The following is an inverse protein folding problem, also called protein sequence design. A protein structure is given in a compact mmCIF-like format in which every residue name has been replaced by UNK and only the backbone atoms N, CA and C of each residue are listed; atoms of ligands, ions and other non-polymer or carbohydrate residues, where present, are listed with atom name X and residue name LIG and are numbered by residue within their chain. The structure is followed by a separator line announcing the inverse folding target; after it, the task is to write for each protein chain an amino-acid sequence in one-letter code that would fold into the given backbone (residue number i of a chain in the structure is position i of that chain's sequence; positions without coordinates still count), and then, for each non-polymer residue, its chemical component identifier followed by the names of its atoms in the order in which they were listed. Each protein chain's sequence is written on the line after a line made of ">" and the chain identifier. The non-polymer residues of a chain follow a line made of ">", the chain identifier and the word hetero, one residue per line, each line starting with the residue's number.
data_IF_272447347052
#
_entry.id   IF_272447347052
#
_cell.length_a   1.000
_cell.length_b   1.000
_cell.length_c   1.000
_cell.angle_alpha   90.00
_cell.angle_beta   90.00
_cell.angle_gamma   90.00
#
_symmetry.space_group_name_H-M   'P 1'
#
loop_
_entity.id
_entity.type
_entity.pdbx_description
1 polymer ?
#
# COMPACT_ATOMS: atom_id res chain seq x y z
N UNK A 1 16.35 30.21 15.28
CA UNK A 1 15.21 29.47 14.75
C UNK A 1 14.60 28.67 16.06
N UNK A 2 13.26 28.83 16.39
CA UNK A 2 12.16 28.37 17.11
C UNK A 2 12.34 26.70 16.26
N UNK A 3 12.60 26.39 17.63
CA UNK A 3 12.44 24.53 17.13
C UNK A 3 11.11 24.08 17.69
N UNK A 4 10.91 22.77 17.05
CA UNK A 4 9.56 22.13 17.19
C UNK A 4 8.97 21.96 18.65
N UNK A 5 10.01 21.84 19.50
CA UNK A 5 9.47 21.94 21.03
C UNK A 5 8.97 23.54 21.75
N UNK A 6 9.10 24.54 20.42
CA UNK A 6 8.37 25.55 20.80
C UNK A 6 6.72 25.69 20.04
N UNK A 7 6.73 24.86 19.82
CA UNK A 7 5.35 24.70 19.50
C UNK A 7 3.80 25.12 20.16
N UNK A 8 3.88 25.94 20.51
CA UNK A 8 2.66 25.87 22.05
C UNK A 8 1.04 26.14 21.39
N UNK A 9 0.82 26.76 19.69
CA UNK A 9 -0.12 26.67 19.26
C UNK A 9 -0.46 26.87 17.84
N UNK A 10 -1.48 27.42 17.22
CA UNK A 10 -1.46 26.78 15.77
C UNK A 10 -0.34 28.13 15.34
N UNK A 11 -0.15 29.17 15.56
CA UNK A 11 0.43 30.28 15.15
C UNK A 11 2.37 30.02 15.23
N UNK A 12 2.36 29.73 16.66
CA UNK A 12 3.94 28.92 16.44
C UNK A 12 4.10 27.78 15.59
N UNK A 13 3.25 26.68 15.47
CA UNK A 13 3.12 25.75 14.38
C UNK A 13 3.75 26.48 12.98
N UNK A 14 2.58 27.27 12.49
CA UNK A 14 2.59 28.14 10.95
C UNK A 14 3.96 28.75 11.12
N UNK A 15 4.82 29.52 12.28
CA UNK A 15 6.14 29.85 12.19
C UNK A 15 7.07 29.35 11.96
N UNK A 16 7.02 27.94 12.68
CA UNK A 16 7.87 26.64 12.37
C UNK A 16 7.98 26.45 11.11
N UNK A 17 6.79 26.36 10.56
CA UNK A 17 6.63 25.84 9.16
C UNK A 17 7.24 27.02 8.06
N UNK A 18 7.55 28.04 8.41
CA UNK A 18 8.04 28.95 7.60
C UNK A 18 9.65 28.69 6.81
N UNK A 19 10.13 28.26 8.01
CA UNK A 19 11.79 28.07 7.99
C UNK A 19 12.02 26.71 7.68
N UNK A 20 10.76 25.53 7.34
CA UNK A 20 11.23 24.27 6.87
C UNK A 20 11.16 24.17 5.29
N UNK A 21 12.23 23.14 4.76
CA UNK A 21 11.79 22.98 3.53
C UNK A 21 10.41 22.01 3.01
N UNK A 22 9.90 22.43 1.85
CA UNK A 22 8.81 21.80 0.73
C UNK A 22 8.16 20.79 1.57
N UNK A 23 9.03 19.28 1.61
CA UNK A 23 8.44 18.31 2.05
C UNK A 23 7.86 17.97 3.26
N UNK A 24 8.71 18.53 4.09
CA UNK A 24 8.10 18.91 5.71
C UNK A 24 6.77 19.72 5.65
N UNK A 25 6.73 20.77 5.32
CA UNK A 25 5.70 21.56 5.15
C UNK A 25 4.14 20.60 4.34
N UNK A 26 4.86 20.01 3.37
CA UNK A 26 3.59 19.07 2.67
C UNK A 26 3.20 17.97 3.89
N UNK A 27 4.10 17.27 4.49
CA UNK A 27 3.73 15.94 5.28
C UNK A 27 2.92 16.62 6.52
N UNK A 28 3.22 17.06 6.87
CA UNK A 28 2.19 18.29 7.99
C UNK A 28 1.17 18.41 7.71
N UNK A 29 0.91 18.98 6.01
CA UNK A 29 -0.31 19.33 6.07
C UNK A 29 -1.67 18.49 5.44
N UNK A 30 -0.84 16.98 5.17
CA UNK A 30 -1.32 15.96 4.72
C UNK A 30 -1.58 15.38 6.18
N UNK A 31 -1.15 15.02 7.34
CA UNK A 31 -1.26 14.22 8.72
C UNK A 31 -2.47 15.34 9.09
N UNK A 32 -2.36 17.01 9.00
CA UNK A 32 -3.01 17.13 9.66
C UNK A 32 -4.85 17.18 8.81
N UNK A 33 -4.42 16.80 7.44
CA UNK A 33 -6.16 16.59 7.08
C UNK A 33 -6.62 15.36 7.12
N UNK A 34 -5.43 14.21 7.21
CA UNK A 34 -5.45 12.67 7.33
C UNK A 34 -6.53 12.56 9.02
N UNK A 35 -6.30 13.17 9.68
CA UNK A 35 -7.05 13.14 11.13
C UNK A 35 -8.15 13.46 11.62
N UNK A 36 -8.69 13.89 10.07
CA UNK A 36 -10.10 14.63 9.67
C UNK A 36 -10.75 14.10 9.15
N UNK A 37 -10.68 13.08 8.02
CA UNK A 37 -11.14 12.80 7.47
C UNK A 37 -12.10 12.15 7.73
N UNK A 38 -12.40 11.37 9.36
CA UNK A 38 -13.83 10.90 9.62
C UNK A 38 -15.05 11.77 9.45
N UNK A 39 -14.55 13.03 10.34
CA UNK A 39 -15.50 13.90 10.67
C UNK A 39 -16.28 14.05 9.11
N UNK A 40 -15.48 14.56 7.80
CA UNK A 40 -16.32 14.53 6.31
C UNK A 40 -17.42 12.90 6.23
N UNK A 41 -16.67 11.78 6.16
CA UNK A 41 -16.81 10.89 5.83
C UNK A 41 -18.19 10.65 6.42
N UNK A 42 -18.42 10.43 8.08
CA UNK A 42 -19.23 10.63 8.72
C UNK A 42 -20.74 11.19 8.71
N UNK A 43 -20.78 12.26 8.57
CA UNK A 43 -21.09 13.69 7.83
C UNK A 43 -22.12 13.54 6.78
N UNK A 44 -21.18 12.59 5.70
CA UNK A 44 -21.84 12.43 4.24
C UNK A 44 -22.35 10.92 4.55
N UNK A 45 -22.57 10.33 5.19
CA UNK A 45 -22.90 9.18 5.77
C UNK A 45 -24.00 9.48 6.12
N UNK A 46 -24.43 10.38 7.00
CA UNK A 46 -25.85 10.48 7.71
C UNK A 46 -26.73 11.45 6.91
N UNK A 47 -25.87 12.35 6.35
CA UNK A 47 -26.88 13.46 5.51
C UNK A 47 -26.38 13.87 4.22
N UNK A 48 -25.54 12.85 3.39
CA UNK A 48 -25.49 12.91 2.29
C UNK A 48 -26.64 12.56 1.32
N UNK A 49 -26.78 13.57 0.44
CA UNK A 49 -27.58 13.74 -0.61
C UNK A 49 -27.19 13.61 -2.19
N UNK A 50 -27.41 13.15 -3.24
CA UNK A 50 -27.68 12.68 -4.46
C UNK A 50 -26.39 12.21 -4.89
N UNK A 51 -25.32 12.84 -5.30
CA UNK A 51 -23.94 11.86 -6.22
C UNK A 51 -23.08 12.87 -5.10
N UNK A 52 -22.87 13.39 -3.76
CA UNK A 52 -22.16 14.12 -3.01
C UNK A 52 -21.50 12.86 -2.48
N UNK A 53 -20.49 12.74 -2.73
CA UNK A 53 -19.23 11.30 -1.81
C UNK A 53 -18.02 11.95 -1.18
N UNK A 54 -17.62 11.28 -0.49
CA UNK A 54 -16.30 10.97 -0.13
C UNK A 54 -15.38 10.94 -1.08
N UNK A 55 -15.51 10.10 -2.22
CA UNK A 55 -14.60 9.95 -3.26
C UNK A 55 -13.70 11.30 -3.69
N UNK A 56 -14.13 11.95 -4.01
CA UNK A 56 -13.14 13.26 -4.73
C UNK A 56 -12.59 13.94 -3.64
N UNK A 57 -12.37 13.66 -2.18
CA UNK A 57 -11.44 14.14 -0.90
C UNK A 57 -10.91 12.71 -0.58
N UNK A 58 -11.45 11.39 -0.88
CA UNK A 58 -9.90 10.54 -0.80
C UNK A 58 -9.35 10.62 -1.65
N UNK A 59 -9.31 10.98 -3.34
CA UNK A 59 -8.29 11.21 -4.47
C UNK A 59 -7.56 12.81 -3.84
N UNK A 60 -8.39 13.64 -3.36
CA UNK A 60 -7.42 14.44 -3.09
C UNK A 60 -6.23 14.03 -1.79
N UNK A 61 -7.01 13.35 -0.92
CA UNK A 61 -5.43 13.22 0.35
C UNK A 61 -4.71 12.04 -0.60
N UNK A 62 -4.90 10.85 -1.13
CA UNK A 62 -4.24 10.09 -1.62
C UNK A 62 -2.94 10.82 -2.39
N UNK A 63 -3.22 11.68 -3.56
CA UNK A 63 -3.04 12.38 -4.70
C UNK A 63 -1.41 13.25 -3.57
N UNK A 64 -2.53 13.92 -2.66
CA UNK A 64 -1.40 14.62 -1.82
C UNK A 64 -0.02 13.79 -1.73
N UNK A 65 -0.46 12.96 -0.76
CA UNK A 65 0.72 12.16 -0.16
C UNK A 65 1.48 11.62 -0.91
N UNK A 66 0.73 11.10 -2.77
CA UNK A 66 2.08 10.61 -3.24
C UNK A 66 2.88 11.47 -4.28
N UNK A 67 1.71 13.15 -4.18
CA UNK A 67 3.20 14.18 -5.16
C UNK A 67 4.48 14.84 -3.85
N UNK A 68 3.54 14.67 -2.43
CA UNK A 68 4.65 14.91 -1.67
C UNK A 68 5.57 13.91 -1.43
N UNK A 69 5.85 13.06 -1.43
CA UNK A 69 6.72 12.38 -1.69
C UNK A 69 7.43 12.03 -2.63
N UNK A 70 6.84 11.97 -3.70
CA UNK A 70 7.11 11.38 -5.05
C UNK A 70 6.73 12.35 -6.38
N UNK A 71 7.39 13.41 -5.86
CA UNK A 71 6.63 15.11 -6.81
C UNK A 71 7.45 14.44 -8.74
N UNK A 72 6.37 14.18 -9.21
CA UNK A 72 6.62 14.67 -11.15
C UNK A 72 5.70 15.33 -11.36
N UNK A 73 5.77 15.69 -12.71
CA UNK A 73 5.15 16.55 -13.42
C UNK A 73 3.03 15.47 -13.38
N UNK A 74 2.91 14.02 -13.57
CA UNK A 74 2.01 13.33 -13.62
C UNK A 74 1.01 13.60 -12.50
N UNK A 75 1.99 13.18 -11.44
CA UNK A 75 1.51 13.28 -10.13
C UNK A 75 1.21 14.89 -9.66
N UNK A 76 1.53 15.70 -9.80
CA UNK A 76 1.22 16.80 -9.86
C UNK A 76 0.09 17.63 -10.19
N UNK A 77 -0.30 16.77 -11.65
CA UNK A 77 -1.10 17.02 -12.69
C UNK A 77 -2.75 16.32 -11.92
N UNK A 78 -2.41 15.12 -11.80
CA UNK A 78 -3.56 14.17 -10.98
C UNK A 78 -3.71 14.92 -9.80
N UNK A 79 -3.03 15.07 -9.02
CA UNK A 79 -3.29 16.27 -7.80
C UNK A 79 -4.16 17.27 -7.52
N UNK A 80 -3.48 18.35 -9.09
CA UNK A 80 -4.53 19.43 -9.22
C UNK A 80 -5.81 19.15 -9.75
N UNK A 81 -6.19 18.37 -10.29
CA UNK A 81 -7.38 17.59 -11.38
C UNK A 81 -8.00 17.21 -9.58
N UNK A 82 -7.92 16.31 -8.31
CA UNK A 82 -8.83 15.84 -7.18
C UNK A 82 -8.72 16.92 -6.64
N UNK A 83 -8.01 17.99 -6.66
CA UNK A 83 -8.52 19.61 -5.98
C UNK A 83 -9.47 20.09 -6.20
N UNK A 84 -10.25 19.85 -7.22
CA UNK A 84 -11.48 20.73 -8.32
C UNK A 84 -12.66 20.05 -7.45
N UNK A 85 -12.78 18.28 -7.48
CA UNK A 85 -13.48 18.06 -6.80
C UNK A 85 -13.78 18.12 -4.87
N UNK A 86 -12.30 17.60 -4.45
CA UNK A 86 -12.52 17.95 -3.25
C UNK A 86 -13.24 19.26 -2.72
N UNK A 87 -12.58 20.50 -3.79
CA UNK A 87 -13.59 22.07 -3.17
C UNK A 87 -15.00 22.04 -3.74
N UNK A 88 -15.62 21.20 -4.57
CA UNK A 88 -17.05 20.80 -5.03
C UNK A 88 -16.87 20.06 -3.23
N UNK A 89 -17.00 19.35 -2.95
CA UNK A 89 -17.40 18.68 -1.64
C UNK A 89 -17.99 19.66 -0.42
N UNK A 90 -15.97 20.24 -0.37
CA UNK A 90 -16.26 21.68 0.68
C UNK A 90 -17.13 22.39 0.55
N UNK A 91 -17.92 22.92 -0.64
CA UNK A 91 -18.69 23.84 -0.89
C UNK A 91 -20.21 23.51 -0.45
N UNK A 92 -20.38 21.95 -0.98
CA UNK A 92 -21.81 21.37 -1.23
C UNK A 92 -22.37 21.03 0.69
N UNK A 93 -21.51 20.83 1.05
CA UNK A 93 -21.72 20.45 2.78
C UNK A 93 -22.14 21.92 3.39
N UNK A 94 -23.33 21.54 3.93
CA UNK A 94 -24.09 22.34 4.67
C UNK A 94 -23.94 22.17 6.05
N UNK A 95 -22.44 21.99 6.80
CA UNK A 95 -22.13 21.64 7.78
C UNK A 95 -20.61 22.45 7.98
N UNK A 96 -20.15 23.25 8.68
CA UNK A 96 -18.49 23.84 8.81
C UNK A 96 -17.81 23.23 9.12
N UNK A 97 -18.03 22.14 9.93
CA UNK A 97 -16.93 20.86 10.24
C UNK A 97 -16.51 19.87 9.45
N UNK A 98 -17.64 19.85 9.04
CA UNK A 98 -17.49 18.59 7.63
C UNK A 98 -16.76 19.29 6.08
N UNK A 99 -17.16 20.57 6.21
CA UNK A 99 -16.51 21.71 5.41
C UNK A 99 -14.97 21.86 5.31
N UNK A 100 -14.99 22.43 6.74
CA UNK A 100 -13.00 22.02 7.26
C UNK A 100 -12.69 21.05 6.60
N UNK A 101 -13.32 19.67 6.99
CA UNK A 101 -12.23 18.64 7.16
C UNK A 101 -12.01 18.58 5.32
N UNK A 102 -12.77 18.67 4.54
CA UNK A 102 -13.08 18.54 3.29
C UNK A 102 -11.88 19.75 2.54
N UNK A 103 -11.88 20.95 3.03
CA UNK A 103 -11.06 22.14 2.92
C UNK A 103 -9.81 21.46 3.19
N UNK A 104 -9.20 20.94 4.24
CA UNK A 104 -8.49 20.66 5.12
C UNK A 104 -7.38 20.13 4.10
N UNK A 105 -8.40 18.37 3.00
CA UNK A 105 -7.72 17.79 2.27
C UNK A 105 -7.11 18.84 0.81
N UNK A 106 -7.80 19.48 0.21
CA UNK A 106 -8.26 20.22 -0.63
C UNK A 106 -6.53 21.17 -0.10
N UNK A 107 -6.58 21.77 0.67
CA UNK A 107 -4.94 22.50 1.25
C UNK A 107 -4.02 21.94 1.49
N UNK A 108 -4.27 20.32 1.62
CA UNK A 108 -3.08 19.77 1.58
C UNK A 108 -2.46 19.24 -0.10
N UNK A 109 -3.34 19.12 -0.83
CA UNK A 109 -3.14 18.91 -2.23
C UNK A 109 -2.81 19.64 -2.68
N UNK A 110 -2.69 21.14 -2.49
CA UNK A 110 -2.56 22.36 -3.00
C UNK A 110 -1.05 22.68 -2.18
N UNK A 111 -0.57 22.39 -0.98
CA UNK A 111 0.46 21.84 -0.73
C UNK A 111 1.68 21.19 -1.44
N UNK A 112 1.05 19.77 -1.71
CA UNK A 112 1.88 19.11 -2.36
C UNK A 112 2.20 19.83 -3.73
N UNK A 113 1.49 20.28 -4.42
CA UNK A 113 1.97 21.06 -5.81
C UNK A 113 2.52 22.36 -5.88
N UNK A 114 2.55 22.95 -4.86
CA UNK A 114 3.06 24.51 -4.86
C UNK A 114 4.30 24.79 -4.60
N UNK A 115 4.86 25.08 -5.32
CA UNK A 115 6.76 25.56 -4.89
C UNK A 115 6.93 26.19 -3.55
N UNK A 116 5.73 27.03 -2.61
CA UNK A 116 5.88 27.67 -1.81
C UNK A 116 5.15 27.02 -0.86
N UNK A 117 4.79 25.66 -0.72
CA UNK A 117 4.50 24.77 -0.25
C UNK A 117 3.73 25.37 1.50
N UNK A 118 4.98 26.10 2.27
CA UNK A 118 4.18 26.26 3.28
C UNK A 118 3.39 27.54 3.56
N UNK A 119 3.12 28.06 2.20
CA UNK A 119 1.86 29.40 2.56
C UNK A 119 0.29 28.17 2.34
N UNK A 120 0.40 27.12 1.47
CA UNK A 120 -0.47 26.59 1.94
C UNK A 120 -0.85 25.47 2.38
N UNK A 121 0.13 25.09 3.18
CA UNK A 121 -0.04 24.49 4.57
C UNK A 121 -1.01 24.90 5.74
N UNK A 122 -0.53 26.06 5.59
CA UNK A 122 -1.39 26.99 6.76
C UNK A 122 -3.01 26.51 6.77
N UNK A 123 -3.41 26.83 5.67
CA UNK A 123 -5.07 26.64 5.39
C UNK A 123 -5.85 24.96 5.86
N UNK A 124 -4.69 24.00 5.41
CA UNK A 124 -4.57 22.92 5.73
C UNK A 124 -4.50 22.74 7.27
N UNK A 125 -3.64 22.88 7.96
CA UNK A 125 -3.64 23.11 9.28
C UNK A 125 -5.00 23.46 10.24
N UNK A 126 -5.24 24.78 9.90
CA UNK A 126 -6.24 25.57 10.30
C UNK A 126 -7.78 24.97 10.41
N UNK A 127 -7.94 24.44 8.93
CA UNK A 127 -9.14 23.82 8.69
C UNK A 127 -9.07 21.93 9.54
N UNK A 128 -8.18 21.51 9.43
CA UNK A 128 -8.23 20.51 10.20
C UNK A 128 -8.12 20.97 12.03
N UNK A 129 -7.75 21.91 12.57
CA UNK A 129 -7.99 22.71 13.64
C UNK A 129 -9.44 22.83 14.05
N UNK A 130 -10.32 23.09 13.11
CA UNK A 130 -11.43 23.48 13.72
C UNK A 130 -12.23 22.49 13.53
N UNK A 131 -11.91 21.13 12.75
CA UNK A 131 -12.89 20.05 12.75
C UNK A 131 -12.42 18.94 13.85
N UNK A 132 -11.78 19.40 14.61
CA UNK A 132 -11.44 18.28 15.44
C UNK A 132 -11.04 18.93 16.74
N UNK A 133 -10.68 18.09 17.82
CA UNK A 133 -10.10 18.43 19.37
C UNK A 133 -8.77 19.35 18.97
N UNK A 134 -8.68 20.63 19.31
CA UNK A 134 -7.71 21.10 19.07
C UNK A 134 -6.61 21.40 19.78
N UNK A 135 -6.58 20.64 20.57
CA UNK A 135 -5.46 20.36 21.80
C UNK A 135 -5.05 18.79 21.43
N UNK A 136 -5.52 17.77 21.28
CA UNK A 136 -4.85 16.54 20.61
C UNK A 136 -4.26 17.29 19.48
N UNK A 137 -5.09 17.44 18.16
CA UNK A 137 -4.35 17.72 17.07
C UNK A 137 -3.16 18.76 16.98
N UNK A 138 -2.74 19.36 18.05
CA UNK A 138 -2.06 20.46 17.90
C UNK A 138 -0.79 19.55 18.86
N UNK A 139 -1.15 18.64 19.72
CA UNK A 139 0.13 17.96 20.24
C UNK A 139 0.80 16.80 19.21
N UNK A 140 -0.25 16.29 18.54
CA UNK A 140 0.03 15.10 17.31
C UNK A 140 0.93 16.26 15.87
N UNK A 141 0.45 17.30 15.91
CA UNK A 141 1.30 18.32 14.33
C UNK A 141 2.82 18.28 15.71
N UNK A 142 2.79 18.93 16.86
CA UNK A 142 4.08 19.06 17.69
C UNK A 142 4.91 17.91 17.37
N UNK A 143 4.31 16.69 17.82
CA UNK A 143 5.04 15.75 17.17
C UNK A 143 5.51 14.97 16.32
N UNK A 144 4.94 15.27 14.94
CA UNK A 144 5.16 15.27 13.77
C UNK A 144 6.39 16.38 13.21
N UNK A 145 6.46 17.57 13.86
CA UNK A 145 7.36 18.52 13.80
C UNK A 145 8.80 18.07 14.56
N UNK A 146 8.54 17.36 15.90
CA UNK A 146 9.72 16.86 16.49
C UNK A 146 10.46 15.68 15.71
N UNK A 147 9.49 14.95 15.39
CA UNK A 147 9.97 13.53 14.38
C UNK A 147 10.71 14.05 12.94
N UNK A 148 10.63 15.03 12.06
CA UNK A 148 11.08 15.66 11.18
C UNK A 148 12.34 16.60 11.64
N UNK A 149 12.94 16.99 12.96
CA UNK A 149 13.33 17.63 13.20
C UNK A 149 14.88 16.61 13.76
N UNK A 150 14.22 15.08 14.25
CA UNK A 150 15.10 13.94 14.17
C UNK A 150 15.59 12.91 12.67
N UNK A 151 14.74 13.60 12.13
CA UNK A 151 15.08 13.06 10.97
C UNK A 151 14.03 11.75 10.74
N UNK A 152 13.31 11.78 11.32
CA UNK A 152 11.92 10.40 11.24
C UNK A 152 10.82 10.69 9.73
N UNK A 153 10.27 10.16 9.51
CA UNK A 153 9.10 9.58 8.25
C UNK A 153 7.78 9.83 9.16
N UNK A 154 7.40 10.84 9.23
CA UNK A 154 5.99 10.78 10.25
C UNK A 154 4.92 10.28 9.23
N UNK A 155 4.89 9.98 8.11
CA UNK A 155 4.16 8.96 7.73
C UNK A 155 4.08 7.26 8.36
N UNK A 156 5.13 6.87 8.72
CA UNK A 156 5.28 5.93 9.33
C UNK A 156 5.35 5.68 10.67
N UNK A 157 4.66 7.03 11.05
CA UNK A 157 4.64 6.99 12.74
C UNK A 157 2.72 6.94 13.02
N UNK A 158 1.99 6.64 14.12
CA UNK A 158 0.90 6.37 13.94
C UNK A 158 0.43 7.92 13.82
N UNK A 159 -0.91 8.19 13.68
CA UNK A 159 -1.50 9.64 13.11
C UNK A 159 -1.90 10.12 14.20
N UNK A 160 -1.91 9.29 15.15
CA UNK A 160 -2.42 10.14 16.53
C UNK A 160 -1.42 10.19 17.89
N UNK A 161 -0.16 9.59 17.22
CA UNK A 161 0.98 9.53 17.93
C UNK A 161 0.24 8.49 19.51
N UNK A 162 0.65 8.90 20.42
CA UNK A 162 0.15 8.02 22.02
C UNK A 162 -0.40 8.82 22.66
N UNK A 163 -1.37 9.24 21.84
CA UNK A 163 -2.67 9.95 21.84
C UNK A 163 -4.10 9.12 21.76
N UNK A 164 -4.82 9.33 22.80
CA UNK A 164 -6.25 8.77 22.24
C UNK A 164 -7.05 9.40 20.75
N UNK A 165 -7.38 8.58 20.23
CA UNK A 165 -7.59 9.31 19.13
C UNK A 165 -9.32 10.07 18.95
N UNK A 166 -9.30 11.24 18.94
CA UNK A 166 -10.54 11.56 19.62
C UNK A 166 -12.05 11.20 18.49
N UNK A 167 -11.77 11.37 17.33
CA UNK A 167 -12.23 10.85 15.99
C UNK A 167 -12.79 9.23 16.12
N UNK A 168 -12.05 8.29 16.69
CA UNK A 168 -12.40 6.91 16.97
C UNK A 168 -14.01 6.79 16.57
N UNK A 169 -14.87 7.13 17.46
CA UNK A 169 -16.40 7.23 16.73
C UNK A 169 -16.92 6.99 15.67
N UNK A 170 -16.42 8.48 15.04
CA UNK A 170 -16.74 8.76 13.31
C UNK A 170 -15.93 7.66 12.90
N UNK A 171 -14.60 7.29 12.96
CA UNK A 171 -14.00 6.20 12.53
C UNK A 171 -14.86 4.80 12.09
N UNK A 172 -15.20 4.35 13.43
CA UNK A 172 -15.82 3.10 13.80
C UNK A 172 -17.35 3.09 12.65
N UNK A 173 -18.02 4.28 12.65
CA UNK A 173 -19.09 4.38 11.79
C UNK A 173 -19.18 4.32 10.25
N UNK A 174 -18.12 5.11 10.13
CA UNK A 174 -17.27 5.37 8.57
C UNK A 174 -16.44 4.11 8.49
N UNK A 175 -16.20 2.84 8.77
CA UNK A 175 -15.52 1.57 8.48
C UNK A 175 -16.70 0.38 8.62
N UNK A 176 -17.41 0.50 9.58
CA UNK A 176 -18.88 -0.50 9.67
C UNK A 176 -19.67 0.03 7.27
N UNK A 177 -19.65 1.64 7.88
CA UNK A 177 -20.81 1.52 6.58
C UNK A 177 -19.48 1.27 5.16
N UNK A 178 -18.17 1.64 5.16
CA UNK A 178 -17.89 1.20 3.85
C UNK A 178 -17.52 -0.43 3.69
N UNK A 179 -17.55 -1.12 4.92
CA UNK A 179 -17.31 -2.41 4.86
C UNK A 179 -18.84 -3.23 4.08
N UNK A 180 -19.79 -2.28 4.59
CA UNK A 180 -21.12 -2.40 3.95
C UNK A 180 -21.73 -2.41 2.73
N UNK A 181 -20.44 -1.72 1.73
CA UNK A 181 -20.71 -1.15 0.35
C UNK A 181 -20.02 -2.01 -0.80
N UNK A 182 -18.99 -3.23 0.09
CA UNK A 182 -18.65 -4.40 -0.89
C UNK A 182 -17.14 -3.71 -0.94
N UNK A 183 -16.44 -5.45 -1.77
CA UNK A 183 -14.67 -5.60 -1.69
C UNK A 183 -14.01 -4.26 -2.00
N UNK A 184 -14.74 -3.39 -3.04
CA UNK A 184 -13.89 -2.42 -3.32
C UNK A 184 -13.26 -1.31 -2.23
N UNK A 185 -14.01 -1.08 -1.07
CA UNK A 185 -13.84 -0.17 -0.43
C UNK A 185 -12.81 -0.41 0.86
N UNK A 186 -12.59 -1.79 0.75
CA UNK A 186 -11.65 -2.33 1.99
C UNK A 186 -10.31 -1.84 1.54
N UNK A 187 -9.85 -1.61 0.39
CA UNK A 187 -8.75 -0.63 0.13
C UNK A 187 -8.69 0.92 0.82
N UNK A 188 -9.83 1.55 1.13
CA UNK A 188 -9.96 3.25 1.92
C UNK A 188 -10.24 2.66 3.01
N UNK A 189 -10.63 1.28 4.14
CA UNK A 189 -10.12 1.10 5.11
C UNK A 189 -9.12 0.63 5.60
N UNK A 190 -8.52 -0.01 5.08
CA UNK A 190 -6.87 -0.36 5.23
C UNK A 190 -5.84 0.73 4.97
N UNK A 191 -5.98 1.32 3.98
CA UNK A 191 -5.34 2.88 3.95
C UNK A 191 -5.59 3.73 5.18
N UNK A 192 -6.72 3.91 5.42
CA UNK A 192 -6.71 4.54 6.78
C UNK A 192 -6.29 4.31 8.33
N UNK A 193 -6.78 2.70 8.39
CA UNK A 193 -6.27 1.87 9.10
C UNK A 193 -4.51 1.94 9.28
N UNK A 194 -3.84 2.10 7.81
CA UNK A 194 -2.16 1.78 7.88
C UNK A 194 -1.98 3.28 8.98
N UNK A 195 -2.51 3.95 8.27
CA UNK A 195 -2.45 5.88 8.42
C UNK A 195 -2.23 5.71 9.62
N UNK A 196 -3.70 5.41 10.59
CA UNK A 196 -3.26 5.36 12.05
C UNK A 196 -2.27 4.58 12.87
N UNK A 197 -2.36 3.40 12.38
CA UNK A 197 -1.39 2.24 13.09
C UNK A 197 0.00 2.98 12.39
N UNK A 198 0.82 3.96 11.59
CA UNK A 198 1.99 4.44 11.23
C UNK A 198 2.74 2.70 10.12
N UNK A 199 1.74 2.44 9.65
CA UNK A 199 2.03 1.21 8.66
C UNK A 199 2.91 1.99 7.57
N UNK A 200 4.22 1.34 6.85
CA UNK A 200 4.45 2.09 5.85
C UNK A 200 3.68 1.78 4.48
N UNK A 201 3.53 2.66 3.37
CA UNK A 201 2.66 2.66 2.48
C UNK A 201 3.48 1.76 1.48
N UNK A 202 2.93 1.50 0.86
CA UNK A 202 3.24 0.38 -0.90
C UNK A 202 3.15 2.26 -1.76
N UNK A 203 4.05 3.02 -1.87
CA UNK A 203 4.45 4.12 -2.47
C UNK A 203 4.14 4.12 -4.00
N UNK A 204 4.98 2.81 -4.58
CA UNK A 204 4.54 2.29 -5.81
C UNK A 204 2.75 2.46 -6.69
N UNK A 205 2.43 1.55 -5.59
CA UNK A 205 0.66 1.25 -5.47
C UNK A 205 -0.11 2.33 -5.86
N UNK A 206 0.38 3.00 -4.61
CA UNK A 206 -0.31 4.40 -3.85
C UNK A 206 -0.45 5.57 -5.51
N UNK A 207 0.82 5.15 -5.99
CA UNK A 207 1.38 6.43 -7.57
C UNK A 207 0.76 5.86 -8.48
N UNK A 208 0.17 4.26 -8.51
CA UNK A 208 -0.12 3.98 -9.42
C UNK A 208 -1.94 4.39 -9.66
N UNK A 209 -2.40 4.09 -8.49
CA UNK A 209 -4.00 4.48 -7.95
C UNK A 209 -3.92 6.39 -8.08
N UNK A 210 -2.69 6.87 -7.67
CA UNK A 210 -3.04 8.47 -8.21
C UNK A 210 -3.25 8.72 -9.69
N UNK A 211 -2.22 8.12 -10.16
CA UNK A 211 -2.48 8.22 -11.55
C UNK A 211 -3.61 7.33 -12.40
N UNK A 212 -4.53 6.72 -11.63
CA UNK A 212 -5.62 6.14 -12.58
C UNK A 212 -6.46 7.59 -13.07
N UNK A 213 -6.44 6.71 -14.37
CA UNK A 213 -7.25 8.29 -15.37
C UNK A 213 -8.30 8.94 -14.91
N UNK A 214 -8.74 10.25 -15.08
CA UNK A 214 -9.65 10.80 -14.17
C UNK A 214 -11.22 10.46 -14.63
N UNK A 215 -11.00 9.83 -16.21
CA UNK A 215 -12.49 9.35 -16.76
C UNK A 215 -13.20 8.44 -15.52
N UNK A 216 -12.46 7.52 -15.03
CA UNK A 216 -12.89 6.27 -14.28
C UNK A 216 -12.83 6.92 -12.64
N UNK A 217 -11.88 8.04 -12.23
CA UNK A 217 -12.91 8.32 -11.70
C UNK A 217 -13.82 9.10 -11.53
N UNK A 218 -14.73 9.48 -12.29
CA UNK A 218 -16.03 10.34 -12.97
C UNK A 218 -16.76 9.44 -13.27
N UNK A 219 -16.49 8.07 -13.05
CA UNK A 219 -17.49 7.08 -13.55
C UNK A 219 -17.86 6.66 -12.66
N UNK A 220 -17.28 6.59 -11.24
CA UNK A 220 -17.96 6.26 -10.01
C UNK A 220 -17.36 5.15 -8.92
N UNK A 221 -17.77 4.71 -8.08
CA UNK A 221 -17.38 3.61 -6.92
C UNK A 221 -17.29 2.49 -7.59
N UNK A 222 -17.47 2.20 -8.43
CA UNK A 222 -17.94 0.86 -8.64
C UNK A 222 -16.65 0.69 -10.16
N UNK A 223 -16.64 1.32 -10.98
CA UNK A 223 -15.24 1.60 -11.66
C UNK A 223 -14.44 1.79 -11.01
N UNK A 224 -14.14 2.77 -10.34
CA UNK A 224 -13.16 3.44 -9.89
C UNK A 224 -12.53 2.06 -8.58
N UNK A 225 -13.44 1.83 -8.17
CA UNK A 225 -12.57 0.67 -6.82
C UNK A 225 -12.28 -0.93 -7.30
N UNK A 226 -13.66 -1.26 -8.71
CA UNK A 226 -12.50 -2.03 -9.51
C UNK A 226 -10.96 -2.34 -10.15
N UNK A 227 -10.97 -0.60 -10.80
CA UNK A 227 -9.80 -0.41 -11.17
C UNK A 227 -8.47 -0.59 -9.47
N UNK A 228 -8.71 0.22 -8.50
CA UNK A 228 -8.14 0.01 -7.41
C UNK A 228 -7.72 -1.00 -7.05
N UNK A 229 -8.91 -2.33 -6.92
CA UNK A 229 -8.61 -3.88 -6.46
C UNK A 229 -7.70 -4.53 -7.65
N UNK A 230 -7.41 -4.01 -8.70
CA UNK A 230 -6.83 -4.85 -10.14
C UNK A 230 -5.12 -4.56 -9.99
N UNK A 231 -5.05 -2.60 -9.00
CA UNK A 231 -3.63 -1.93 -9.09
C UNK A 231 -3.48 -2.49 -7.65
N UNK A 232 -4.19 -2.75 -6.69
CA UNK A 232 -3.57 -3.72 -5.21
C UNK A 232 -3.30 -4.79 -5.54
N UNK A 233 -4.27 -5.67 -6.52
CA UNK A 233 -3.57 -7.23 -6.47
C UNK A 233 -2.33 -7.06 -7.63
N UNK A 234 -2.08 -6.40 -8.58
CA UNK A 234 -0.79 -6.47 -9.63
C UNK A 234 0.20 -6.84 -8.38
N UNK A 235 0.21 -5.07 -7.44
CA UNK A 235 1.24 -5.10 -6.22
C UNK A 235 1.77 -6.25 -5.36
N UNK A 236 0.77 -6.67 -4.55
CA UNK A 236 -0.10 -7.91 -3.65
C UNK A 236 1.10 -9.38 -4.47
N UNK A 237 0.89 -9.17 -5.97
CA UNK A 237 1.45 -10.47 -6.90
C UNK A 237 3.27 -10.35 -7.01
N UNK A 238 3.22 -8.76 -7.29
CA UNK A 238 4.92 -8.74 -7.58
C UNK A 238 5.82 -8.78 -6.01
N UNK A 239 4.79 -8.21 -5.00
CA UNK A 239 5.41 -8.73 -3.50
C UNK A 239 5.91 -9.92 -3.16
N UNK A 240 4.53 -10.90 -3.29
CA UNK A 240 4.63 -12.17 -3.52
C UNK A 240 5.49 -12.60 -3.99
N UNK A 241 5.72 -12.56 -5.27
CA UNK A 241 7.02 -13.04 -6.25
C UNK A 241 8.38 -12.46 -5.90
N UNK A 242 8.62 -11.36 -5.26
CA UNK A 242 9.64 -11.00 -4.45
C UNK A 242 10.15 -11.77 -3.06
N UNK A 243 8.93 -11.80 -2.46
CA UNK A 243 9.33 -12.64 -1.51
C UNK A 243 9.37 -14.16 -1.98
N UNK A 244 8.80 -14.78 -2.40
CA UNK A 244 9.62 -16.36 -2.90
C UNK A 244 10.27 -16.26 -3.60
N UNK A 245 10.66 -15.27 -4.22
CA UNK A 245 12.36 -15.12 -4.79
C UNK A 245 13.52 -15.32 -3.90
N UNK A 246 13.18 -14.31 -2.51
CA UNK A 246 14.09 -13.76 -1.78
C UNK A 246 14.28 -15.44 -0.66
N UNK A 247 13.36 -16.03 -0.32
CA UNK A 247 13.28 -16.91 0.34
C UNK A 247 13.93 -18.07 -0.19
N UNK A 248 13.87 -18.56 -1.14
CA UNK A 248 14.59 -19.12 -2.19
C UNK A 248 15.82 -19.04 -2.03
N UNK A 249 16.36 -17.58 -2.23
CA UNK A 249 17.57 -17.32 -2.33
C UNK A 249 18.39 -17.85 -0.98
N UNK A 250 17.74 -17.36 0.43
CA UNK A 250 18.21 -17.38 1.59
C UNK A 250 18.14 -19.03 2.00
N UNK A 251 17.52 -19.80 1.64
CA UNK A 251 17.58 -21.39 1.66
C UNK A 251 18.36 -22.10 0.72
N UNK A 252 19.01 -21.90 -0.17
CA UNK A 252 20.10 -22.49 -1.44
C UNK A 252 21.47 -21.27 -0.77
N UNK A 253 21.61 -20.46 -0.19
CA UNK A 253 22.89 -19.64 0.71
C UNK A 253 22.99 -20.68 2.13
N UNK A 254 22.04 -20.60 3.11
CA UNK A 254 21.92 -21.32 4.35
C UNK A 254 22.36 -22.99 4.02
N UNK A 255 21.94 -23.60 3.38
CA UNK A 255 22.47 -24.97 2.76
C UNK A 255 23.46 -25.23 2.47
N UNK A 256 24.17 -23.99 1.55
CA UNK A 256 25.60 -23.28 1.20
C UNK A 256 26.79 -23.38 2.26
N UNK A 257 26.29 -23.05 3.42
CA UNK A 257 27.14 -22.14 4.48
C UNK A 257 27.84 -23.45 4.87
N UNK A 258 29.15 -23.25 5.63
CA UNK A 258 30.14 -24.39 5.98
C UNK A 258 30.01 -24.94 7.23
N UNK A 259 28.84 -24.58 8.60
CA UNK A 259 28.16 -24.78 9.53
C UNK A 259 26.91 -26.42 8.78
N UNK A 260 26.59 -26.38 8.20
CA UNK A 260 25.75 -27.35 7.29
C UNK A 260 26.54 -28.45 6.33
N UNK A 261 27.61 -28.28 6.29
CA UNK A 261 28.61 -29.22 5.59
C UNK A 261 29.24 -30.40 6.22
N UNK A 262 28.90 -30.02 8.00
CA UNK A 262 29.59 -30.76 8.85
C UNK A 262 29.36 -32.08 9.31
N UNK A 263 28.23 -32.91 9.47
CA UNK A 263 28.09 -33.88 9.70
C UNK A 263 26.89 -35.11 9.71
N UNK A 264 26.67 -34.36 8.27
CA UNK A 264 25.52 -35.56 6.99
C UNK A 264 26.76 -36.15 6.27
N UNK A 265 26.48 -37.27 6.45
CA UNK A 265 27.28 -38.27 5.14
C UNK A 265 25.66 -38.48 4.67
N UNK A 266 25.56 -38.17 3.73
CA UNK A 266 24.37 -38.06 2.74
C UNK A 266 23.96 -39.34 2.60
N UNK A 267 22.48 -39.39 2.28
CA UNK A 267 22.35 -41.15 1.79
C UNK A 267 22.56 -40.72 0.03
N UNK A 268 22.86 -42.05 -0.49
CA UNK A 268 23.43 -41.61 -1.99
C UNK A 268 22.41 -40.54 -2.57
N UNK A 269 22.61 -39.74 -3.45
CA UNK A 269 21.69 -38.67 -4.20
C UNK A 269 21.30 -39.71 -5.44
N UNK A 270 20.09 -39.85 -4.79
CA UNK A 270 18.91 -40.53 -5.88
C UNK A 270 18.80 -39.05 -6.78
N UNK A 271 19.25 -39.50 -8.11
CA UNK A 271 19.18 -38.13 -9.21
C UNK A 271 17.89 -37.93 -9.51
N UNK A 272 16.93 -37.06 -9.31
CA UNK A 272 15.83 -36.48 -9.16
C UNK A 272 15.39 -36.95 -10.82
N UNK A 273 14.41 -38.00 -11.27
CA UNK A 273 13.52 -37.42 -12.61
C UNK A 273 13.66 -36.59 -13.03
N UNK A 274 14.52 -36.39 -14.52
CA UNK A 274 15.13 -35.46 -15.48
C UNK A 274 13.38 -34.69 -15.09
N UNK A 275 12.54 -35.10 -15.30
CA UNK A 275 11.20 -34.34 -15.12
C UNK A 275 10.85 -33.14 -14.14
N UNK A 276 11.00 -33.68 -12.91
CA UNK A 276 11.06 -32.90 -11.57
C UNK A 276 11.84 -31.83 -11.71
N UNK A 277 13.21 -32.02 -12.15
CA UNK A 277 14.53 -31.21 -12.31
C UNK A 277 13.69 -30.08 -13.49
N UNK A 278 13.72 -30.45 -14.28
CA UNK A 278 12.63 -29.71 -15.67
C UNK A 278 11.56 -28.63 -15.04
N UNK A 279 10.42 -29.48 -14.30
CA UNK A 279 9.42 -28.29 -13.88
C UNK A 279 9.63 -27.35 -12.76
N UNK A 280 10.88 -28.41 -12.04
CA UNK A 280 11.37 -26.97 -10.83
C UNK A 280 11.68 -25.52 -11.64
N UNK A 281 12.60 -25.64 -13.06
CA UNK A 281 12.84 -24.77 -13.63
C UNK A 281 11.99 -24.11 -14.57
N UNK A 282 11.14 -24.68 -14.60
CA UNK A 282 9.64 -24.04 -15.29
C UNK A 282 9.22 -22.90 -14.38
N UNK A 283 9.02 -23.87 -12.37
CA UNK A 283 8.58 -23.03 -11.64
C UNK A 283 9.15 -21.73 -11.09
N UNK A 284 10.38 -21.17 -11.14
CA UNK A 284 11.07 -20.58 -11.17
C UNK A 284 11.37 -19.31 -12.32
N UNK A 285 11.62 -20.00 -13.34
CA UNK A 285 11.58 -19.22 -14.86
C UNK A 285 10.01 -18.55 -14.70
N UNK A 286 9.57 -18.97 -14.49
CA UNK A 286 7.71 -18.74 -14.69
C UNK A 286 7.01 -17.21 -13.73
N UNK A 287 8.40 -17.39 -12.36
CA UNK A 287 8.28 -16.64 -11.67
C UNK A 287 8.83 -15.51 -11.93
N UNK A 288 10.03 -15.11 -12.70
CA UNK A 288 10.95 -14.37 -13.20
C UNK A 288 10.31 -13.91 -14.76
N UNK A 289 9.62 -14.62 -15.31
CA UNK A 289 8.58 -13.95 -16.49
C UNK A 289 7.01 -12.68 -16.09
N UNK A 290 6.55 -13.40 -14.48
CA UNK A 290 5.57 -12.98 -14.61
C UNK A 290 6.12 -11.18 -13.50
N UNK A 291 7.38 -11.74 -13.31
CA UNK A 291 7.85 -10.28 -12.31
C UNK A 291 7.87 -9.28 -13.36
N UNK A 292 8.87 -9.65 -14.60
CA UNK A 292 8.83 -9.15 -15.58
C UNK A 292 7.70 -8.05 -16.48
N UNK A 293 6.76 -9.03 -16.56
CA UNK A 293 5.61 -8.68 -16.94
C UNK A 293 4.84 -7.81 -15.94
N UNK A 294 4.32 -8.00 -14.74
CA UNK A 294 3.89 -7.10 -13.92
C UNK A 294 4.16 -6.09 -13.67
N UNK A 295 6.07 -5.85 -13.51
CA UNK A 295 6.29 -4.53 -13.64
C UNK A 295 5.83 -3.50 -14.80
N UNK A 296 5.55 -3.91 -16.24
CA UNK A 296 5.06 -3.16 -17.14
C UNK A 296 4.05 -2.39 -16.16
N UNK A 297 3.95 -0.83 -16.99
CA UNK A 297 3.03 -0.42 -17.05
C UNK A 297 1.40 -0.55 -17.01
N UNK A 298 1.63 -1.26 -18.19
CA UNK A 298 0.25 -2.34 -19.02
C UNK A 298 0.55 -3.80 -19.28
N UNK A 299 0.27 -4.40 -18.37
CA UNK A 299 0.77 -5.58 -18.81
C UNK A 299 0.19 -6.73 -19.39
N UNK A 300 0.80 -7.61 -20.26
CA UNK A 300 -0.08 -8.67 -21.00
C UNK A 300 -0.88 -9.28 -20.35
N UNK A 301 -2.13 -9.13 -20.40
CA UNK A 301 -3.06 -10.44 -19.73
C UNK A 301 -2.75 -11.75 -19.92
N UNK A 302 -2.61 -11.71 -21.76
CA UNK A 302 -2.94 -13.17 -22.56
C UNK A 302 -1.56 -14.05 -22.30
N UNK A 303 -0.57 -12.91 -21.80
CA UNK A 303 0.63 -13.44 -21.29
C UNK A 303 0.81 -14.15 -20.36
N UNK A 304 0.62 -12.94 -18.88
CA UNK A 304 0.20 -13.51 -17.95
C UNK A 304 -0.55 -14.78 -17.42
N UNK A 305 -1.52 -14.95 -18.39
CA UNK A 305 -2.78 -16.38 -18.48
C UNK A 305 -1.48 -17.62 -18.80
N UNK A 306 -0.74 -17.74 -19.93
CA UNK A 306 0.20 -18.23 -20.23
C UNK A 306 0.98 -18.84 -19.09
N UNK A 307 1.95 -17.72 -18.27
CA UNK A 307 2.85 -17.67 -17.41
C UNK A 307 1.78 -18.75 -15.88
N UNK A 308 0.71 -18.23 -15.88
CA UNK A 308 0.49 -18.61 -14.77
C UNK A 308 -0.14 -20.12 -14.76
N UNK A 309 -0.75 -20.59 -15.97
CA UNK A 309 -1.19 -22.21 -16.05
C UNK A 309 0.32 -23.10 -16.47
N UNK A 310 1.42 -22.39 -16.56
CA UNK A 310 2.76 -22.86 -16.81
C UNK A 310 3.01 -23.15 -15.70
N UNK A 311 3.07 -22.02 -14.62
CA UNK A 311 3.76 -22.68 -13.38
C UNK A 311 2.65 -23.09 -12.50
N UNK A 312 1.63 -23.53 -12.79
CA UNK A 312 -0.05 -24.27 -11.58
C UNK A 312 0.65 -25.62 -12.72
N UNK A 313 0.69 -25.98 -13.81
CA UNK A 313 0.61 -27.37 -14.13
C UNK A 313 2.42 -28.11 -13.91
N UNK A 314 3.40 -26.88 -13.71
CA UNK A 314 4.40 -27.36 -12.84
C UNK A 314 4.29 -27.59 -11.40
N UNK A 315 3.67 -26.57 -10.76
CA UNK A 315 3.78 -26.68 -9.65
C UNK A 315 3.22 -28.48 -8.97
N UNK A 316 2.13 -28.23 -10.02
CA UNK A 316 1.10 -29.53 -9.54
C UNK A 316 1.77 -31.00 -9.53
N UNK A 317 2.91 -31.08 -10.69
CA UNK A 317 3.93 -32.35 -11.29
C UNK A 317 4.83 -32.17 -10.44
N UNK A 318 5.12 -31.34 -9.27
CA UNK A 318 6.64 -31.31 -8.27
C UNK A 318 5.46 -31.94 -7.40
N UNK A 319 4.22 -31.51 -7.05
CA UNK A 319 3.11 -31.86 -5.69
C UNK A 319 3.00 -33.48 -6.02
N UNK A 320 2.63 -33.64 -7.40
CA UNK A 320 2.06 -35.19 -7.68
C UNK A 320 3.00 -36.31 -7.31
N UNK A 321 4.68 -35.26 -7.60
CA UNK A 321 5.63 -36.75 -7.57
C UNK A 321 6.15 -36.55 -5.92
N UNK A 322 6.06 -35.72 -5.51
CA UNK A 322 5.86 -35.62 -4.13
C UNK A 322 5.20 -36.48 -3.69
N UNK A 323 4.16 -36.47 -3.28
CA UNK A 323 3.08 -37.10 -2.91
C UNK A 323 3.14 -38.88 -3.35
N UNK A 324 3.46 -39.29 -4.08
CA UNK A 324 3.89 -40.30 -4.45
C UNK A 324 5.12 -41.25 -3.83
N UNK A 325 6.43 -40.15 -3.61
CA UNK A 325 7.66 -40.85 -3.41
C UNK A 325 7.64 -40.93 -1.51
N UNK A 326 7.06 -40.15 -1.15
CA UNK A 326 6.56 -40.52 0.66
C UNK A 326 7.75 -40.42 1.39
N UNK A 327 8.79 -40.35 1.13
CA UNK A 327 10.12 -40.07 1.93
C UNK A 327 10.68 -38.76 1.36
N UNK A 328 10.61 -37.91 2.24
CA UNK A 328 10.82 -36.43 2.07
C UNK A 328 12.73 -36.08 2.00
N UNK A 329 13.48 -36.83 2.88
CA UNK A 329 14.73 -37.10 2.75
C UNK A 329 15.72 -37.67 1.62
N UNK A 330 14.71 -38.46 0.82
CA UNK A 330 15.11 -39.38 -0.41
C UNK A 330 15.08 -38.22 -1.47
N UNK A 331 13.69 -37.42 -1.61
CA UNK A 331 13.48 -36.28 -2.60
C UNK A 331 14.08 -35.15 -2.49
N UNK A 332 14.97 -34.64 -1.06
CA UNK A 332 15.76 -33.68 -0.80
C UNK A 332 17.31 -34.15 -1.37
N UNK A 333 17.77 -35.03 -1.32
CA UNK A 333 18.67 -35.58 -1.98
C UNK A 333 18.83 -35.56 -3.63
N UNK A 334 17.69 -35.34 -4.10
CA UNK A 334 17.58 -35.39 -5.54
C UNK A 334 18.42 -33.94 -6.06
N UNK A 335 19.36 -34.62 -6.74
CA UNK A 335 20.07 -33.49 -7.55
C UNK A 335 19.29 -32.17 -8.02
N UNK A 336 18.28 -31.96 -8.76
CA UNK A 336 17.57 -30.57 -8.76
C UNK A 336 17.06 -29.74 -7.92
N UNK A 337 17.41 -30.06 -6.61
CA UNK A 337 17.17 -29.13 -5.65
C UNK A 337 18.63 -28.95 -4.68
N UNK A 338 19.53 -29.04 -5.26
CA UNK A 338 21.07 -28.37 -4.72
C UNK A 338 20.87 -29.70 -3.58
N UNK A 339 22.34 -29.88 -3.08
CA UNK A 339 23.14 -30.50 -2.06
C UNK A 339 22.36 -29.98 -0.43
N UNK A 340 21.68 -29.93 0.09
CA UNK A 340 21.65 -29.95 1.61
C UNK A 340 19.72 -28.94 1.23
N UNK A 341 20.10 -28.33 0.92
CA UNK A 341 18.59 -27.16 0.13
C UNK A 341 17.01 -27.97 0.36
N UNK A 342 17.40 -29.22 -0.15
CA UNK A 342 16.23 -29.70 -1.01
C UNK A 342 15.02 -29.83 -0.49
N UNK A 343 15.22 -30.45 1.16
CA UNK A 343 13.97 -30.75 1.84
C UNK A 343 13.07 -29.87 2.06
N UNK A 344 14.01 -28.84 2.65
CA UNK A 344 13.40 -27.31 2.90
C UNK A 344 12.63 -26.59 1.61
N UNK A 345 13.25 -26.78 0.78
CA UNK A 345 12.72 -26.09 -0.48
C UNK A 345 11.27 -26.76 -0.62
N UNK A 346 11.41 -27.98 -0.68
CA UNK A 346 10.26 -28.83 -1.01
C UNK A 346 8.84 -28.47 -0.55
N UNK A 347 9.02 -28.59 1.55
CA UNK A 347 8.42 -28.44 2.25
C UNK A 347 7.43 -26.96 2.36
N UNK A 348 8.61 -26.26 2.15
CA UNK A 348 8.42 -24.48 2.01
C UNK A 348 7.50 -24.12 1.42
N UNK A 349 7.66 -24.34 -0.21
CA UNK A 349 7.09 -23.97 -1.18
C UNK A 349 6.17 -24.26 -1.57
N UNK A 350 6.17 -26.35 -1.88
CA UNK A 350 5.22 -26.99 -2.76
C UNK A 350 4.39 -27.56 -1.72
N UNK A 351 4.33 -28.16 -0.26
CA UNK A 351 3.80 -28.57 0.56
C UNK A 351 2.69 -27.39 1.13
N UNK A 352 3.00 -26.35 1.23
CA UNK A 352 2.09 -25.39 1.67
C UNK A 352 1.44 -24.70 0.79
N UNK A 353 0.74 -24.92 -0.18
CA UNK A 353 0.17 -25.01 -1.16
C UNK A 353 0.45 -23.12 -1.57
N UNK A 354 1.33 -22.48 -1.01
CA UNK A 354 1.80 -21.33 -1.02
C UNK A 354 1.91 -21.00 -2.84
N UNK A 355 2.51 -21.55 -3.66
CA UNK A 355 3.19 -21.37 -5.05
C UNK A 355 1.76 -21.57 -5.94
N UNK A 356 1.04 -23.09 -5.61
CA UNK A 356 -0.01 -22.92 -5.53
C UNK A 356 -1.38 -21.90 -5.59
N UNK A 357 -1.39 -21.20 -4.68
CA UNK A 357 -2.38 -20.19 -4.51
C UNK A 357 -1.94 -18.78 -5.37
N UNK A 358 -0.78 -18.17 -5.07
CA UNK A 358 0.04 -17.82 -6.15
C UNK A 358 -0.37 -17.62 -7.67
N UNK A 359 -0.34 -18.66 -8.24
CA UNK A 359 -0.50 -19.55 -9.38
C UNK A 359 -1.89 -18.99 -9.56
N UNK A 360 -2.70 -19.33 -8.86
CA UNK A 360 -4.46 -19.25 -9.24
C UNK A 360 -5.02 -17.77 -9.23
N UNK A 361 -4.27 -17.22 -8.43
CA UNK A 361 -4.29 -15.70 -8.16
C UNK A 361 -3.36 -14.69 -9.44
N UNK A 362 -2.73 -15.36 -9.97
CA UNK A 362 -1.92 -14.34 -11.30
C UNK A 362 -2.69 -15.36 -12.51
N UNK A 363 -3.55 -16.04 -12.42
CA UNK A 363 -4.30 -16.86 -13.68
C UNK A 363 -6.27 -15.99 -13.41
N UNK A 364 -6.33 -15.66 -11.72
CA UNK A 364 -7.41 -14.56 -11.94
C UNK A 364 -7.27 -13.59 -12.51
N UNK A 365 -6.10 -13.11 -11.78
CA UNK A 365 -5.41 -11.48 -12.27
C UNK A 365 -5.70 -11.35 -13.91
N UNK A 366 -5.25 -12.45 -14.43
CA UNK A 366 -4.75 -12.21 -16.20
C UNK A 366 -6.05 -12.27 -17.00
N UNK A 367 -7.05 -13.34 -16.28
CA UNK A 367 -8.45 -12.99 -17.20
C UNK A 367 -9.44 -12.15 -17.05
N UNK A 368 -8.87 -11.18 -15.88
CA UNK A 368 -9.95 -10.21 -15.63
C UNK A 368 -10.57 -10.53 -14.59
N UNK A 369 -10.22 -10.25 -13.33
CA UNK A 369 -11.62 -10.28 -11.97
C UNK A 369 -12.45 -9.50 -12.50
#
# INVERSE_FOLDING_TARGET
>A
MSGAADIENRRSLERWLEDRPREDAVIIAHRAAMRVLPVLTDWLIEFGKGDLTELPVLRCLLASMVAGKRPSYETKSATADAITGSVVVATEVENAIADAAASAAAAAARASIRSKARIATRPAVRHAFFATDHAVALKCSRADAQGIEFGETPHSQPLWHDEPNPLDEQWQTTRRTWASRGPGWQFWIDWYEDALGGREPNWEMLRDIALIAPETWDAGPDALNAEIMRITEKHSLLEEIRALKAERARLVENAAAPAHRGHNEPPELIEAPVEVARELTVVWTSLDEAERELEKAQPDLSRLQRIANALKAAVGQVAAYCGKVGDRAVMAGAGAFGTGAGTLLLDHFFTSGRLMDFATRLLQFAVGG
#
